data_IF_648672297565
#
_entry.id   IF_648672297565
#
_cell.length_a   1.000
_cell.length_b   1.000
_cell.length_c   1.000
_cell.angle_alpha   90.00
_cell.angle_beta   90.00
_cell.angle_gamma   90.00
#
_symmetry.space_group_name_H-M   'P 1'
#
loop_
_entity.id
_entity.type
_entity.pdbx_description
1 polymer ?
#
# COMPACT_ATOMS: atom_id res chain seq x y z
N UNK A 1 -29.96 21.61 -19.80
CA UNK A 1 -28.72 22.53 -19.52
C UNK A 1 -28.62 24.08 -21.31
N UNK A 2 -28.69 25.06 -20.95
CA UNK A 2 -28.14 26.22 -21.48
C UNK A 2 -26.79 26.67 -20.80
N UNK A 3 -25.70 26.59 -22.05
CA UNK A 3 -24.71 27.54 -21.95
C UNK A 3 -24.68 28.34 -22.51
N UNK A 4 -24.94 29.72 -21.94
CA UNK A 4 -24.55 31.18 -22.65
C UNK A 4 -22.75 31.50 -23.17
N UNK A 5 -22.59 31.77 -24.20
CA UNK A 5 -21.16 32.24 -24.65
C UNK A 5 -21.14 33.87 -23.95
N UNK A 6 -20.40 34.75 -23.47
CA UNK A 6 -20.22 35.42 -23.18
C UNK A 6 -18.66 36.00 -24.34
N UNK A 7 -18.68 37.18 -24.67
CA UNK A 7 -17.68 37.68 -26.01
C UNK A 7 -16.29 37.75 -24.92
N UNK A 8 -15.52 37.27 -24.34
CA UNK A 8 -14.77 37.35 -23.31
C UNK A 8 -14.42 36.17 -22.58
N UNK A 9 -13.96 34.77 -23.73
CA UNK A 9 -13.57 33.46 -23.32
C UNK A 9 -14.28 32.27 -22.08
N UNK A 10 -14.83 33.10 -21.73
CA UNK A 10 -15.19 32.35 -20.45
C UNK A 10 -16.88 31.50 -20.83
N UNK A 11 -16.53 30.29 -20.55
CA UNK A 11 -17.96 29.72 -20.40
C UNK A 11 -18.47 29.33 -19.46
N UNK A 12 -19.66 29.76 -19.11
CA UNK A 12 -20.18 29.63 -17.71
C UNK A 12 -21.38 28.87 -17.64
N UNK A 13 -21.48 27.53 -17.41
CA UNK A 13 -22.69 26.85 -17.06
C UNK A 13 -23.06 26.73 -16.05
N UNK A 14 -24.68 27.23 -16.18
CA UNK A 14 -25.52 26.94 -15.03
C UNK A 14 -25.42 25.11 -14.64
N UNK A 15 -24.70 24.75 -13.48
CA UNK A 15 -25.11 23.48 -13.39
C UNK A 15 -26.42 23.47 -12.07
N UNK A 16 -27.25 23.08 -12.02
CA UNK A 16 -28.22 22.84 -11.21
C UNK A 16 -28.30 22.83 -9.41
N UNK A 17 -28.40 23.71 -9.01
CA UNK A 17 -28.12 23.51 -7.47
C UNK A 17 -28.39 22.47 -6.66
N UNK A 18 -27.58 21.28 -5.95
CA UNK A 18 -28.03 20.34 -5.75
C UNK A 18 -28.11 21.09 -4.13
N UNK A 19 -29.36 20.53 -3.49
CA UNK A 19 -28.86 21.18 -2.24
C UNK A 19 -28.55 20.50 -1.13
N UNK A 20 -27.14 20.35 -1.09
CA UNK A 20 -27.02 19.67 -0.25
C UNK A 20 -27.79 19.42 1.56
N UNK A 21 -27.87 18.28 2.06
CA UNK A 21 -28.00 18.66 3.52
C UNK A 21 -27.10 19.62 4.35
N UNK A 22 -27.32 20.33 5.52
CA UNK A 22 -26.09 21.26 6.14
C UNK A 22 -26.56 20.29 7.42
N UNK A 23 -25.14 19.96 7.82
CA UNK A 23 -24.96 19.18 8.90
C UNK A 23 -24.94 19.75 10.16
N UNK A 24 -25.49 20.65 11.07
CA UNK A 24 -25.80 20.81 12.26
C UNK A 24 -26.22 19.73 12.94
N UNK A 25 -25.23 19.92 13.93
CA UNK A 25 -25.29 19.07 15.64
C UNK A 25 -25.18 17.74 15.82
N UNK A 26 -24.13 17.04 15.33
CA UNK A 26 -23.65 15.69 16.59
C UNK A 26 -22.59 16.12 17.49
N UNK A 27 -22.34 17.06 18.29
CA UNK A 27 -21.63 17.08 19.83
C UNK A 27 -22.08 15.73 20.62
N UNK A 28 -21.36 14.90 20.43
CA UNK A 28 -21.33 13.72 21.68
C UNK A 28 -21.84 12.62 20.94
N UNK A 29 -20.99 11.75 20.66
CA UNK A 29 -20.76 10.65 21.51
C UNK A 29 -19.72 10.17 20.01
N UNK A 30 -18.54 9.70 20.46
CA UNK A 30 -17.58 8.53 20.17
C UNK A 30 -17.66 7.25 19.47
N UNK A 31 -17.44 6.92 18.40
CA UNK A 31 -17.83 5.76 17.86
C UNK A 31 -16.76 4.57 18.19
N UNK A 32 -16.11 4.95 19.86
CA UNK A 32 -15.07 4.13 20.42
C UNK A 32 -15.64 3.46 21.52
N UNK A 33 -16.94 3.69 21.97
CA UNK A 33 -17.62 3.04 23.11
C UNK A 33 -18.24 1.93 22.74
N UNK A 34 -18.83 1.67 21.59
CA UNK A 34 -19.36 0.63 21.22
C UNK A 34 -18.93 -1.07 21.21
N UNK A 35 -17.38 -0.66 20.68
CA UNK A 35 -16.52 -1.85 20.59
C UNK A 35 -16.01 -2.03 22.30
N UNK A 36 -15.98 -1.34 23.13
CA UNK A 36 -15.37 -1.32 24.38
C UNK A 36 -16.70 -1.96 25.05
N UNK A 37 -17.59 -2.30 24.85
CA UNK A 37 -18.71 -2.96 25.67
C UNK A 37 -19.08 -4.31 25.15
N UNK A 38 -18.55 -4.66 23.83
CA UNK A 38 -18.76 -5.70 23.58
C UNK A 38 -17.43 -6.45 23.83
N UNK A 39 -16.03 -5.83 24.11
CA UNK A 39 -15.05 -6.39 24.14
C UNK A 39 -14.93 -7.21 25.80
N UNK A 40 -16.29 -6.87 26.81
CA UNK A 40 -16.38 -7.60 27.96
C UNK A 40 -16.80 -8.99 27.90
N UNK A 41 -17.33 -9.26 26.68
CA UNK A 41 -18.12 -9.93 26.73
C UNK A 41 -17.76 -11.23 26.25
N UNK A 42 -16.97 -11.43 24.86
CA UNK A 42 -16.32 -12.33 24.82
C UNK A 42 -14.43 -11.88 24.42
N UNK A 43 -13.76 -12.82 25.42
CA UNK A 43 -12.33 -12.71 25.97
C UNK A 43 -11.24 -13.43 25.12
N UNK A 44 -11.27 -13.13 24.05
CA UNK A 44 -10.81 -12.78 22.93
C UNK A 44 -9.62 -12.47 23.28
N UNK A 45 -8.16 -12.28 23.68
CA UNK A 45 -6.94 -10.79 23.65
C UNK A 45 -6.95 -10.92 21.81
N UNK A 46 -6.52 -9.94 21.76
CA UNK A 46 -6.03 -9.27 20.16
C UNK A 46 -5.33 -10.25 19.70
N UNK A 47 -4.23 -11.20 20.65
CA UNK A 47 -3.22 -11.86 19.83
C UNK A 47 -4.28 -13.52 19.61
N UNK A 48 -5.30 -13.13 19.46
CA UNK A 48 -5.84 -14.77 19.66
C UNK A 48 -6.61 -14.48 18.08
N UNK A 49 -6.44 -13.63 17.44
CA UNK A 49 -7.66 -13.19 16.21
C UNK A 49 -6.36 -13.32 15.28
N UNK A 50 -6.78 -14.10 14.23
CA UNK A 50 -5.98 -14.55 12.96
C UNK A 50 -5.54 -12.98 12.32
N UNK A 51 -4.30 -13.18 11.90
CA UNK A 51 -3.77 -11.78 11.21
C UNK A 51 -4.56 -11.57 9.97
N UNK A 52 -4.37 -10.11 9.68
CA UNK A 52 -4.77 -9.71 8.43
C UNK A 52 -4.18 -9.27 7.17
N UNK A 53 -3.90 -9.53 5.77
CA UNK A 53 -2.74 -8.91 4.87
C UNK A 53 -3.65 -7.44 4.50
N UNK A 54 -3.05 -6.16 4.77
CA UNK A 54 -3.78 -5.23 4.03
C UNK A 54 -2.88 -4.60 3.11
N UNK A 55 -3.54 -4.33 1.96
CA UNK A 55 -2.88 -3.22 1.02
C UNK A 55 -3.47 -1.97 0.77
N UNK A 56 -1.82 -1.24 0.90
CA UNK A 56 -2.39 0.29 0.65
C UNK A 56 -2.10 0.83 -0.31
N UNK A 57 -2.97 1.46 -1.52
CA UNK A 57 -2.56 1.79 -2.99
C UNK A 57 -2.46 3.26 -2.93
N UNK A 58 -1.94 4.11 -3.10
CA UNK A 58 -1.87 5.19 -3.85
C UNK A 58 -1.99 5.16 -4.80
N UNK A 59 -2.87 6.06 -5.79
CA UNK A 59 -3.94 6.25 -6.88
C UNK A 59 -2.93 6.70 -7.72
N UNK A 60 -1.59 5.60 -8.54
CA UNK A 60 -0.35 5.80 -8.85
C UNK A 60 -0.51 5.82 -10.62
N UNK A 61 -2.40 5.22 -11.14
CA UNK A 61 -2.62 4.32 -12.23
C UNK A 61 -1.88 3.10 -12.73
N UNK A 62 -0.59 2.99 -11.59
CA UNK A 62 0.44 1.79 -12.13
C UNK A 62 -0.89 0.65 -12.67
N UNK A 63 -0.26 -0.48 -13.46
CA UNK A 63 -0.62 -1.92 -13.18
C UNK A 63 -0.62 -2.23 -11.89
N UNK A 64 0.22 -2.01 -11.18
CA UNK A 64 0.62 -2.89 -9.87
C UNK A 64 -0.32 -2.27 -8.88
N UNK A 65 -1.37 -1.03 -8.90
CA UNK A 65 -2.00 -0.95 -8.14
C UNK A 65 -3.58 -1.34 -8.85
N UNK A 66 -3.39 -1.66 -10.29
CA UNK A 66 -4.71 -2.05 -10.74
C UNK A 66 -4.90 -3.28 -10.33
N UNK A 67 -4.00 -4.48 -10.23
CA UNK A 67 -3.72 -5.72 -10.21
C UNK A 67 -3.90 -6.12 -8.50
N UNK A 68 -3.67 -5.20 -7.91
CA UNK A 68 -3.75 -5.29 -6.37
C UNK A 68 -5.10 -4.44 -5.82
N UNK A 69 -5.75 -4.10 -6.50
CA UNK A 69 -7.01 -3.67 -6.57
C UNK A 69 -8.14 -4.66 -6.50
N UNK A 70 -7.53 -5.39 -8.05
CA UNK A 70 -8.61 -6.02 -8.66
C UNK A 70 -8.58 -7.86 -7.99
N UNK A 71 -7.56 -7.98 -7.44
CA UNK A 71 -7.28 -9.33 -6.78
C UNK A 71 -7.09 -9.53 -5.21
N UNK A 72 -7.12 -8.32 -4.62
CA UNK A 72 -7.01 -8.36 -3.31
C UNK A 72 -8.04 -7.56 -2.86
N UNK A 73 -8.81 -8.39 -2.22
CA UNK A 73 -9.97 -7.64 -1.62
C UNK A 73 -10.26 -6.88 -0.29
N UNK A 74 -8.56 -6.99 0.56
CA UNK A 74 -8.85 -6.05 1.27
C UNK A 74 -7.31 -5.06 0.73
N UNK A 75 -7.37 -4.53 0.04
CA UNK A 75 -7.18 -3.48 -1.28
C UNK A 75 -7.93 -1.75 -0.42
N UNK A 76 -7.01 -0.96 -0.07
CA UNK A 76 -7.39 0.11 0.57
C UNK A 76 -6.93 1.53 -0.27
N UNK A 77 -7.66 2.21 -0.36
CA UNK A 77 -7.17 3.76 -1.08
C UNK A 77 -5.75 4.54 0.06
N UNK A 78 -4.99 4.65 -0.46
CA UNK A 78 -4.39 5.71 -0.13
C UNK A 78 -4.55 7.25 -0.75
N UNK A 79 -4.66 7.76 -1.70
CA UNK A 79 -4.63 8.50 -3.01
C UNK A 79 -4.81 9.76 -1.68
N UNK A 80 -6.03 10.00 -0.68
CA UNK A 80 -6.12 10.86 0.32
C UNK A 80 -4.95 11.40 1.22
N UNK A 81 -3.99 11.03 1.15
CA UNK A 81 -2.66 11.20 2.13
C UNK A 81 -2.52 10.50 2.90
N UNK A 82 -1.63 10.19 3.59
CA UNK A 82 -1.13 9.76 4.91
C UNK A 82 -1.98 9.05 5.95
N UNK A 83 -2.55 10.64 6.42
CA UNK A 83 -3.86 10.33 7.74
C UNK A 83 -4.59 9.01 6.89
N UNK A 84 -5.01 9.55 6.00
CA UNK A 84 -6.70 9.01 4.92
C UNK A 84 -5.69 7.58 4.88
N UNK A 85 -4.68 6.72 4.29
CA UNK A 85 -3.73 5.97 4.39
C UNK A 85 -4.38 4.69 5.64
N UNK A 86 -3.61 5.84 6.68
CA UNK A 86 -3.57 5.13 8.10
C UNK A 86 -5.20 4.50 8.45
N UNK A 87 -5.80 5.62 8.36
CA UNK A 87 -7.13 5.05 8.78
C UNK A 87 -7.98 3.94 8.13
N UNK A 88 -7.83 4.01 6.87
CA UNK A 88 -8.29 3.05 5.84
C UNK A 88 -7.62 1.90 6.60
N UNK A 89 -6.09 1.41 6.65
CA UNK A 89 -5.63 0.36 7.11
C UNK A 89 -6.23 0.19 8.19
N UNK A 90 -6.47 0.82 9.29
CA UNK A 90 -7.34 0.67 10.26
C UNK A 90 -8.53 0.17 10.61
N UNK A 91 -8.94 0.72 9.50
CA UNK A 91 -10.12 0.33 9.59
C UNK A 91 -10.99 -1.21 8.72
N UNK A 92 -9.62 -1.34 8.00
CA UNK A 92 -9.57 -2.59 6.84
C UNK A 92 -9.43 -4.21 7.96
N UNK A 93 -8.40 -3.51 8.57
CA UNK A 93 -7.92 -4.35 9.71
C UNK A 93 -9.05 -4.42 10.84
N UNK A 94 -9.67 -3.86 10.99
CA UNK A 94 -11.30 -3.98 11.76
C UNK A 94 -11.10 -4.51 13.44
N UNK A 95 -9.75 -3.85 14.01
CA UNK A 95 -9.39 -4.53 15.41
C UNK A 95 -8.43 -5.55 15.14
N UNK A 96 -8.20 -6.50 14.02
CA UNK A 96 -7.22 -7.77 13.98
C UNK A 96 -6.04 -7.09 13.84
N UNK A 97 -4.87 -7.83 14.48
CA UNK A 97 -3.75 -7.94 14.12
C UNK A 97 -3.31 -7.55 12.48
N UNK A 98 -2.37 -7.00 12.46
CA UNK A 98 -1.92 -6.72 10.76
C UNK A 98 -0.48 -7.51 10.99
N UNK A 99 -0.64 -8.79 9.87
CA UNK A 99 0.57 -9.92 9.85
C UNK A 99 1.05 -8.96 8.33
N UNK A 100 0.81 -8.63 7.39
CA UNK A 100 1.58 -7.59 6.16
C UNK A 100 0.17 -6.56 5.74
N UNK A 101 1.30 -5.15 5.64
CA UNK A 101 0.91 -4.15 5.32
C UNK A 101 1.73 -4.01 4.30
N UNK A 102 1.40 -4.20 2.50
CA UNK A 102 1.50 -3.63 1.30
C UNK A 102 1.70 -2.58 1.02
N UNK A 103 2.41 -1.23 1.10
CA UNK A 103 2.04 -0.08 0.16
C UNK A 103 2.92 0.11 -1.33
N UNK A 104 1.79 0.27 -1.98
CA UNK A 104 2.30 0.36 -3.41
C UNK A 104 1.98 1.63 -3.23
N UNK A 105 3.37 2.99 -3.95
CA UNK A 105 3.26 4.06 -4.20
C UNK A 105 4.22 4.67 -5.09
N UNK A 106 4.02 5.64 -5.48
CA UNK A 106 5.28 6.05 -6.23
C UNK A 106 6.34 6.58 -4.98
N UNK A 107 7.93 6.39 -5.64
CA UNK A 107 8.66 6.38 -4.99
C UNK A 107 10.04 7.35 -5.44
N UNK A 108 11.01 7.73 -4.56
CA UNK A 108 12.37 8.11 -5.17
C UNK A 108 13.78 7.35 -3.54
N UNK A 109 14.19 7.45 -3.66
CA UNK A 109 15.66 6.96 -2.38
C UNK A 109 14.87 7.24 -1.61
N UNK A 110 14.59 7.35 -0.78
CA UNK A 110 14.05 7.45 0.68
C UNK A 110 12.82 8.38 0.67
N UNK A 111 12.31 8.49 -0.34
CA UNK A 111 11.22 9.42 -0.48
C UNK A 111 10.29 8.55 -1.12
N UNK A 112 8.89 8.55 -0.10
CA UNK A 112 7.46 7.67 -0.28
C UNK A 112 6.54 8.50 -0.77
N UNK A 113 5.64 8.74 -1.75
CA UNK A 113 4.55 9.53 -1.97
C UNK A 113 3.22 8.91 -1.74
N UNK A 114 2.24 9.53 -1.04
CA UNK A 114 1.16 9.44 -0.52
C UNK A 114 0.22 9.93 -0.63
N UNK A 115 -0.67 10.01 -1.48
CA UNK A 115 -1.64 11.12 -2.28
C UNK A 115 -1.01 12.75 -2.79
N UNK A 116 -1.29 13.52 -1.79
CA UNK A 116 -0.50 14.62 -1.88
C UNK A 116 0.35 14.88 -0.50
N UNK A 117 0.72 13.64 0.42
CA UNK A 117 1.72 13.65 1.01
C UNK A 117 2.70 13.34 0.83
N UNK A 118 3.68 13.92 1.06
CA UNK A 118 5.54 13.29 0.86
C UNK A 118 6.83 12.78 2.09
N UNK A 119 6.43 11.38 2.22
CA UNK A 119 7.34 10.61 3.37
C UNK A 119 8.99 11.21 3.26
N UNK A 120 9.63 11.67 3.61
CA UNK A 120 10.89 11.75 3.57
C UNK A 120 11.61 10.71 5.04
N UNK A 121 12.15 9.56 4.27
CA UNK A 121 13.05 8.65 5.67
C UNK A 121 13.81 9.67 6.20
N UNK A 122 14.63 10.44 5.53
CA UNK A 122 15.63 11.05 6.38
C UNK A 122 15.18 11.88 7.53
N UNK A 123 13.77 12.23 7.37
CA UNK A 123 13.17 13.41 8.18
C UNK A 123 11.60 12.95 8.49
N UNK A 124 11.24 12.13 9.28
CA UNK A 124 9.81 11.99 9.60
C UNK A 124 9.27 12.97 10.95
N UNK A 125 9.83 13.76 11.40
CA UNK A 125 9.66 14.36 12.35
C UNK A 125 8.05 14.34 12.36
N UNK A 126 7.42 15.33 11.41
CA UNK A 126 6.02 15.81 11.45
C UNK A 126 5.01 15.11 11.19
N UNK A 127 5.52 13.66 10.16
CA UNK A 127 4.70 12.57 10.45
C UNK A 127 4.54 11.01 11.61
N UNK A 128 5.30 11.16 12.38
CA UNK A 128 5.64 10.00 13.15
C UNK A 128 4.79 9.96 13.96
N UNK A 129 4.17 10.91 14.54
CA UNK A 129 2.58 10.99 15.70
C UNK A 129 1.77 9.98 14.50
N UNK A 130 1.99 10.39 13.34
CA UNK A 130 0.52 9.87 12.32
C UNK A 130 1.44 8.33 12.16
N UNK A 131 2.37 7.72 11.98
CA UNK A 131 3.15 6.56 11.27
C UNK A 131 2.77 5.50 12.55
N UNK A 132 2.95 6.08 14.04
CA UNK A 132 2.95 5.34 14.98
C UNK A 132 1.43 5.44 15.51
N UNK A 133 0.50 5.54 14.99
CA UNK A 133 -0.75 5.19 14.95
C UNK A 133 -0.74 3.62 14.84
N UNK A 134 -0.23 3.24 13.83
CA UNK A 134 -0.11 1.62 13.20
C UNK A 134 0.93 0.87 14.00
N UNK A 135 2.02 1.46 15.02
CA UNK A 135 2.80 0.34 15.58
C UNK A 135 2.01 -0.55 16.52
N UNK A 136 1.03 -0.05 17.59
CA UNK A 136 0.05 -1.38 18.29
C UNK A 136 -0.58 -2.04 17.68
N UNK A 137 -0.58 -2.27 16.39
CA UNK A 137 -2.23 -3.10 15.90
C UNK A 137 -0.91 -4.05 15.14
N UNK A 138 0.64 -3.91 14.74
CA UNK A 138 1.16 -5.16 14.02
C UNK A 138 0.80 -6.48 14.94
N UNK A 139 1.02 -7.66 14.12
CA UNK A 139 1.31 -8.99 14.85
C UNK A 139 3.07 -9.14 15.25
N UNK A 140 3.00 -10.03 16.35
CA UNK A 140 4.56 -10.06 16.47
C UNK A 140 5.06 -10.38 15.22
N UNK A 141 4.85 -11.21 14.58
CA UNK A 141 5.54 -11.41 13.16
C UNK A 141 4.92 -10.80 11.87
N UNK A 142 4.43 -9.50 12.25
CA UNK A 142 4.10 -8.93 11.29
C UNK A 142 5.03 -8.01 10.79
N UNK A 143 4.55 -7.51 9.14
CA UNK A 143 5.74 -6.98 8.29
C UNK A 143 5.42 -5.80 7.56
N UNK A 144 5.73 -5.28 6.94
CA UNK A 144 5.62 -4.30 6.06
C UNK A 144 6.39 -4.25 4.82
N UNK A 145 5.95 -4.24 3.90
CA UNK A 145 6.63 -3.94 2.13
C UNK A 145 5.95 -2.89 1.56
N UNK A 146 7.01 -2.08 1.13
CA UNK A 146 6.92 -0.87 0.19
C UNK A 146 7.54 -1.23 -0.97
N UNK A 147 5.87 -1.05 -1.94
CA UNK A 147 6.30 -0.90 -3.37
C UNK A 147 6.34 0.18 -4.23
N UNK A 148 7.64 0.80 -4.05
CA UNK A 148 7.74 1.77 -4.89
C UNK A 148 9.37 2.05 -5.44
N UNK A 149 9.09 2.90 -6.76
CA UNK A 149 10.16 2.98 -7.54
C UNK A 149 11.47 3.32 -6.43
N UNK A 150 12.08 2.39 -6.19
CA UNK A 150 14.04 2.94 -6.08
C UNK A 150 13.58 3.49 -4.15
N UNK A 151 12.70 3.51 -3.56
CA UNK A 151 12.63 3.93 -2.09
C UNK A 151 13.77 3.24 -1.47
N UNK A 152 14.37 2.40 -1.18
CA UNK A 152 15.12 0.99 -0.36
C UNK A 152 16.92 1.63 -1.35
N UNK A 153 17.00 2.29 -2.23
CA UNK A 153 17.53 2.27 -2.65
C UNK A 153 18.79 3.33 -2.15
N UNK A 154 20.42 3.21 -2.32
CA UNK A 154 21.41 4.37 -1.82
C UNK A 154 21.13 4.47 -0.07
N UNK A 155 22.03 5.56 0.35
CA UNK A 155 22.14 5.34 1.62
C UNK A 155 21.16 6.09 2.01
N UNK A 156 20.32 7.16 1.58
CA UNK A 156 18.90 7.79 1.86
C UNK A 156 17.89 6.49 2.15
N UNK A 157 17.63 5.88 0.90
CA UNK A 157 16.71 4.76 1.12
C UNK A 157 16.58 3.70 2.29
N UNK A 158 18.26 3.41 2.53
CA UNK A 158 18.13 2.47 3.58
C UNK A 158 17.99 3.01 5.14
N UNK A 159 18.66 4.14 5.28
CA UNK A 159 18.20 5.02 6.58
C UNK A 159 16.70 5.25 6.72
N UNK A 160 15.84 5.06 5.22
CA UNK A 160 14.52 5.55 5.33
C UNK A 160 13.94 4.39 5.60
N UNK A 161 13.90 2.97 5.49
CA UNK A 161 13.27 1.35 5.49
C UNK A 161 13.94 1.20 7.21
N UNK A 162 15.07 1.73 7.48
CA UNK A 162 15.51 1.47 9.24
C UNK A 162 14.80 2.40 10.17
N UNK A 163 14.89 3.42 9.80
CA UNK A 163 13.60 4.31 10.48
C UNK A 163 12.24 4.09 10.40
N UNK A 164 11.48 3.39 9.29
CA UNK A 164 10.39 2.99 9.46
C UNK A 164 10.11 1.99 10.30
N UNK A 165 11.38 0.88 10.17
CA UNK A 165 11.37 -0.54 10.97
C UNK A 165 11.22 0.31 12.37
N UNK A 166 11.90 1.14 13.01
CA UNK A 166 12.20 1.43 14.49
C UNK A 166 10.88 2.36 14.54
N UNK A 167 9.80 3.11 13.93
CA UNK A 167 8.85 3.41 14.14
C UNK A 167 7.61 2.74 14.24
N UNK A 168 7.65 1.66 13.72
CA UNK A 168 6.19 0.15 13.39
C UNK A 168 6.92 -0.84 13.99
N UNK A 169 7.97 -1.09 14.74
CA UNK A 169 8.49 -2.27 15.65
C UNK A 169 8.62 -3.74 14.50
N UNK A 170 8.12 -3.56 13.46
CA UNK A 170 8.36 -4.72 12.33
C UNK A 170 9.34 -4.78 11.56
N UNK A 171 9.63 -5.58 11.16
CA UNK A 171 10.33 -5.60 9.44
C UNK A 171 10.09 -5.17 8.51
N UNK A 172 10.91 -3.81 7.98
CA UNK A 172 10.21 -3.21 6.84
C UNK A 172 11.19 -3.30 5.55
N UNK A 173 10.31 -3.74 4.36
CA UNK A 173 11.73 -4.25 3.32
C UNK A 173 11.25 -3.25 1.88
N UNK A 174 12.22 -2.63 1.37
CA UNK A 174 11.57 -2.22 0.25
C UNK A 174 12.74 -2.42 -1.20
N UNK A 175 12.42 -2.23 -2.41
CA UNK A 175 13.24 -2.15 -3.64
C UNK A 175 13.98 -1.20 -3.74
N UNK A 176 15.17 -1.82 -4.13
CA UNK A 176 16.13 -0.98 -4.40
C UNK A 176 16.61 -0.75 -5.91
N UNK A 177 15.51 -1.07 -6.27
CA UNK A 177 15.60 -0.75 -8.12
C UNK A 177 14.16 -0.56 -8.29
N UNK A 178 14.26 0.14 -9.79
CA UNK A 178 12.59 1.01 -10.29
C UNK A 178 11.92 -0.54 -10.36
N UNK A 179 10.38 -0.47 -10.05
CA UNK A 179 9.51 -1.74 -10.26
C UNK A 179 9.19 -1.81 -11.81
N UNK A 180 9.57 -3.03 -12.06
CA UNK A 180 8.94 -3.46 -13.54
C UNK A 180 7.73 -3.20 -13.25
N UNK A 181 7.06 -3.75 -14.44
CA UNK A 181 5.56 -4.05 -14.97
C UNK A 181 5.16 -4.93 -14.33
N UNK A 182 5.62 -5.99 -13.30
CA UNK A 182 4.75 -6.82 -12.88
C UNK A 182 5.23 -7.46 -11.31
N UNK A 183 4.26 -7.77 -10.18
CA UNK A 183 4.46 -7.78 -8.91
C UNK A 183 5.66 -8.82 -8.39
N UNK A 184 6.50 -8.83 -7.91
CA UNK A 184 7.29 -9.87 -7.39
C UNK A 184 8.95 -9.49 -8.30
N UNK A 185 8.95 -9.01 -9.43
CA UNK A 185 9.93 -8.28 -10.55
C UNK A 185 10.87 -7.30 -9.86
N UNK A 186 10.60 -6.93 -8.65
CA UNK A 186 11.55 -5.56 -8.28
C UNK A 186 12.66 -5.65 -7.87
N UNK A 187 13.17 -6.75 -8.36
CA UNK A 187 15.04 -6.53 -8.61
C UNK A 187 14.95 -6.92 -6.50
N UNK A 188 16.54 -6.16 -6.27
CA UNK A 188 17.01 -5.83 -5.35
C UNK A 188 16.26 -5.68 -3.68
N UNK A 189 15.94 -6.06 -2.70
CA UNK A 189 15.64 -5.37 -1.76
C UNK A 189 16.55 -5.30 -0.63
N UNK A 190 16.08 -4.33 -0.05
CA UNK A 190 16.26 -3.85 1.27
C UNK A 190 15.56 -4.27 2.96
N UNK A 191 15.93 -5.14 3.62
CA UNK A 191 15.16 -4.98 4.82
C UNK A 191 15.90 -4.77 6.14
N UNK A 192 14.84 -3.69 6.74
CA UNK A 192 15.31 -3.68 8.45
C UNK A 192 14.35 -4.10 9.43
N UNK A 193 14.42 -4.76 10.05
CA UNK A 193 13.81 -5.23 11.56
C UNK A 193 14.87 -5.74 12.56
N UNK A 194 14.28 -5.65 13.53
CA UNK A 194 14.87 -6.19 15.04
C UNK A 194 14.95 -8.05 15.43
N UNK A 195 16.25 -8.16 15.13
CA UNK A 195 15.74 -9.91 15.37
C UNK A 195 16.52 -9.96 16.75
N UNK A 196 17.22 -11.18 16.95
CA UNK A 196 17.94 -11.58 17.93
C UNK A 196 19.16 -10.94 18.53
N UNK A 197 19.84 -10.22 17.37
CA UNK A 197 20.94 -9.66 17.77
C UNK A 197 20.81 -7.77 17.48
N UNK A 198 19.80 -7.67 17.20
CA UNK A 198 19.62 -6.19 17.33
C UNK A 198 19.11 -5.77 15.51
N UNK A 199 18.65 -4.71 15.86
CA UNK A 199 18.77 -4.15 14.45
C UNK A 199 19.17 -4.90 13.37
N UNK A 200 19.09 -5.71 12.40
CA UNK A 200 19.65 -5.57 11.24
C UNK A 200 19.05 -5.48 9.73
N UNK A 201 20.32 -5.12 9.10
CA UNK A 201 19.82 -4.62 7.48
C UNK A 201 20.43 -6.38 6.88
N UNK A 202 19.39 -6.63 5.86
CA UNK A 202 19.56 -7.98 4.83
C UNK A 202 19.00 -7.45 3.61
N UNK A 203 20.05 -7.42 2.71
CA UNK A 203 20.31 -6.88 1.56
C UNK A 203 19.93 -8.58 0.95
N UNK A 204 18.42 -8.41 -0.11
CA UNK A 204 18.51 -10.08 -0.81
C UNK A 204 18.67 -9.11 -2.60
N UNK A 205 20.12 -9.45 -2.56
CA UNK A 205 19.88 -9.42 -4.43
C UNK A 205 19.18 -10.65 -5.31
N UNK A 206 18.26 -10.58 -5.35
CA UNK A 206 17.47 -11.65 -6.21
C UNK A 206 18.75 -11.91 -7.09
N UNK A 207 19.57 -13.62 -6.53
CA UNK A 207 20.07 -14.30 -7.40
C UNK A 207 19.29 -14.19 -8.92
N UNK A 208 18.87 -13.60 -9.58
CA UNK A 208 18.03 -13.82 -10.76
C UNK A 208 18.79 -12.74 -11.66
N UNK A 209 19.79 -12.62 -11.19
CA UNK A 209 20.88 -11.71 -12.73
C UNK A 209 21.68 -13.04 -13.03
N UNK A 210 21.61 -13.95 -12.03
CA UNK A 210 22.59 -15.20 -12.49
C UNK A 210 22.43 -16.56 -12.49
N UNK A 211 20.64 -17.18 -12.12
CA UNK A 211 20.15 -17.91 -11.64
C UNK A 211 19.05 -18.53 -11.46
N UNK A 212 18.36 -18.42 -12.92
CA UNK A 212 16.50 -19.23 -13.29
C UNK A 212 16.25 -20.22 -12.20
N UNK A 213 15.32 -20.03 -11.85
CA UNK A 213 14.11 -21.32 -11.07
C UNK A 213 13.78 -21.48 -10.03
N UNK A 214 13.00 -20.44 -9.25
CA UNK A 214 11.96 -21.68 -8.12
C UNK A 214 11.01 -20.46 -7.61
N UNK A 215 10.27 -19.70 -8.75
CA UNK A 215 9.34 -19.09 -8.23
C UNK A 215 8.24 -19.24 -9.83
N UNK A 216 8.46 -20.25 -10.46
CA UNK A 216 8.08 -19.94 -12.08
C UNK A 216 6.76 -21.24 -12.11
N UNK A 217 6.11 -21.55 -11.10
CA UNK A 217 5.33 -22.39 -11.12
C UNK A 217 3.91 -21.40 -11.88
N UNK A 218 3.71 -20.68 -11.15
CA UNK A 218 2.17 -19.82 -11.60
C UNK A 218 2.62 -19.14 -12.70
N UNK A 219 3.71 -18.64 -13.20
CA UNK A 219 3.62 -17.92 -14.18
C UNK A 219 4.31 -18.71 -15.63
N UNK A 220 4.61 -20.04 -15.39
CA UNK A 220 4.42 -21.15 -16.74
C UNK A 220 3.37 -21.29 -16.54
N UNK A 221 2.43 -21.98 -16.31
CA UNK A 221 0.98 -22.04 -15.77
C UNK A 221 0.21 -20.92 -16.75
N UNK A 222 0.46 -19.79 -16.29
CA UNK A 222 -0.23 -18.64 -16.53
C UNK A 222 0.47 -18.64 -18.29
N UNK A 223 1.75 -18.73 -18.63
CA UNK A 223 2.61 -18.73 -19.62
C UNK A 223 2.25 -19.91 -20.78
N UNK A 224 1.80 -21.26 -20.16
CA UNK A 224 1.63 -22.29 -20.76
C UNK A 224 -0.15 -22.21 -20.96
N UNK A 225 -0.91 -21.77 -20.14
CA UNK A 225 -1.82 -21.57 -20.43
C UNK A 225 -2.33 -20.45 -21.56
N UNK A 226 -1.50 -19.30 -21.92
CA UNK A 226 -1.22 -18.70 -22.76
C UNK A 226 -0.67 -19.00 -24.20
N UNK A 227 0.30 -19.74 -23.73
CA UNK A 227 0.32 -20.56 -25.24
C UNK A 227 -0.65 -21.97 -25.47
N UNK A 228 -1.38 -22.14 -24.75
CA UNK A 228 -2.33 -23.28 -25.13
C UNK A 228 -3.27 -22.46 -25.72
N UNK A 229 -3.45 -21.13 -25.72
CA UNK A 229 -4.17 -20.22 -26.32
C UNK A 229 -4.06 -19.53 -27.44
N UNK A 230 -3.26 -20.37 -28.01
CA UNK A 230 -1.83 -19.65 -29.29
C UNK A 230 -0.90 -18.20 -29.09
N UNK A 231 -0.83 -17.72 -27.88
CA UNK A 231 -0.33 -16.79 -27.64
C UNK A 231 0.75 -16.03 -27.56
N UNK A 232 1.53 -15.91 -28.23
CA UNK A 232 3.20 -15.68 -28.39
C UNK A 232 3.84 -14.34 -27.94
N UNK A 233 3.43 -13.89 -27.54
CA UNK A 233 3.61 -12.10 -27.29
C UNK A 233 3.45 -11.53 -26.08
N UNK A 234 3.67 -10.85 -25.59
CA UNK A 234 3.17 -10.47 -24.53
C UNK A 234 1.88 -9.16 -24.80
N UNK A 235 1.69 -8.63 -25.75
CA UNK A 235 0.78 -7.94 -26.44
C UNK A 235 -0.58 -9.10 -26.91
N UNK A 236 0.01 -10.12 -27.16
CA UNK A 236 -1.18 -11.22 -27.15
C UNK A 236 -1.82 -11.62 -25.72
N UNK A 237 -1.01 -12.16 -24.67
CA UNK A 237 -1.73 -11.86 -23.41
C UNK A 237 -2.27 -11.11 -22.82
N UNK A 238 -1.82 -9.65 -23.22
CA UNK A 238 -2.78 -8.35 -23.08
C UNK A 238 -3.87 -8.22 -23.96
N UNK A 239 -3.84 -8.74 -24.82
CA UNK A 239 -5.10 -8.76 -26.01
C UNK A 239 -6.38 -10.54 -25.36
N UNK A 240 -5.75 -11.30 -24.63
CA UNK A 240 -6.66 -11.90 -24.54
C UNK A 240 -7.38 -11.82 -23.19
N UNK A 241 -6.76 -11.32 -22.22
CA UNK A 241 -7.35 -11.20 -21.13
C UNK A 241 -8.28 -9.75 -20.84
N UNK A 242 -8.44 -8.94 -22.07
CA UNK A 242 -8.94 -7.57 -21.91
C UNK A 242 -10.23 -7.26 -23.17
N UNK A 243 -10.50 -8.55 -23.62
CA UNK A 243 -11.29 -8.43 -24.75
C UNK A 243 -12.72 -9.41 -24.59
N UNK A 244 -13.40 -9.32 -23.32
CA UNK A 244 -14.85 -10.06 -23.41
C UNK A 244 -15.97 -8.51 -23.21
#
# INVERSE_FOLDING_TARGET
>A
MKCQQHDNANIECDLPQVDLPTPEFQQGRGNGFALEQLREHEGVAQGDLEPVDVVAIDDDGSWAAYFAIKFNPASVNAAGGLRSMINNVLAQADGRPIGTLSIFAHARPGQLYVGGDQLNGADLTDELPQLQRLTPHFHETGRVEIHGCNFGADEAGDRAVYVLSEVWGVPVTAGVHAQNGAPGFEGGTVTWGQDEEGYTLREEDPAWSDGLMGGVESFLDAKDAARREGLETLEDIQRWLFEE
#
